data_IF_052879491597
#
_entry.id   IF_052879491597
#
_cell.length_a   1.000
_cell.length_b   1.000
_cell.length_c   1.000
_cell.angle_alpha   90.00
_cell.angle_beta   90.00
_cell.angle_gamma   90.00
#
_symmetry.space_group_name_H-M   'P 1'
#
loop_
_entity.id
_entity.type
_entity.pdbx_description
1 polymer ?
#
# COMPACT_ATOMS: atom_id res chain seq x y z
N UNK A 1 -4.78 -29.49 19.51
CA UNK A 1 -3.61 -30.03 19.42
C UNK A 1 -2.96 -28.58 18.40
N UNK A 2 -2.12 -28.24 18.72
CA UNK A 2 -1.08 -27.53 17.40
C UNK A 2 -1.62 -26.44 17.01
N UNK A 3 -1.54 -25.29 16.86
CA UNK A 3 -0.47 -24.27 16.96
C UNK A 3 -0.65 -22.55 17.43
N UNK A 4 -0.23 -22.51 18.28
CA UNK A 4 0.14 -21.14 18.72
C UNK A 4 1.08 -20.55 18.08
N UNK A 5 0.46 -19.11 17.42
CA UNK A 5 1.56 -17.98 17.02
C UNK A 5 0.90 -17.15 17.20
N UNK A 6 1.08 -16.49 18.57
CA UNK A 6 2.28 -16.24 19.23
C UNK A 6 3.29 -15.20 18.00
N UNK A 7 3.27 -14.41 17.76
CA UNK A 7 4.67 -13.30 17.57
C UNK A 7 4.18 -12.11 17.34
N UNK A 8 4.41 -10.95 18.70
CA UNK A 8 5.15 -10.86 19.29
C UNK A 8 6.16 -9.68 18.29
N UNK A 9 6.15 -7.94 18.79
CA UNK A 9 6.91 -7.25 18.46
C UNK A 9 6.62 -5.71 17.90
N UNK A 10 6.48 -4.93 19.45
CA UNK A 10 6.15 -3.80 19.43
C UNK A 10 7.18 -2.78 18.18
N UNK A 11 6.44 -2.13 17.27
CA UNK A 11 6.76 -0.84 17.03
C UNK A 11 5.64 0.41 17.34
N UNK A 12 5.45 0.69 18.25
CA UNK A 12 4.82 1.93 18.50
C UNK A 12 5.97 3.05 18.06
N UNK A 13 6.28 3.60 16.50
CA UNK A 13 6.86 4.51 16.29
C UNK A 13 5.60 5.45 15.27
N UNK A 14 5.78 6.90 14.69
CA UNK A 14 4.90 7.36 13.90
C UNK A 14 4.81 6.60 12.30
N UNK A 15 5.16 5.21 12.67
CA UNK A 15 4.77 4.33 11.10
C UNK A 15 3.41 3.33 11.14
N UNK A 16 2.65 3.49 12.43
CA UNK A 16 1.29 3.09 12.35
C UNK A 16 0.08 3.65 11.78
N UNK A 17 0.78 4.89 10.73
CA UNK A 17 -0.18 5.32 9.64
C UNK A 17 0.32 4.34 8.43
N UNK A 18 0.88 3.32 8.51
CA UNK A 18 1.27 2.66 7.27
C UNK A 18 0.94 1.40 7.65
N UNK A 19 1.40 1.06 8.77
CA UNK A 19 0.50 -0.42 9.26
C UNK A 19 -0.49 -0.96 9.04
N UNK A 20 -1.61 0.22 9.31
CA UNK A 20 -3.07 0.27 9.06
C UNK A 20 -3.06 -0.09 7.23
N UNK A 21 -2.67 0.56 6.49
CA UNK A 21 -2.86 0.30 5.32
C UNK A 21 -2.20 -0.75 4.93
N UNK A 22 -1.09 -1.21 4.89
CA UNK A 22 -0.72 -2.69 4.74
C UNK A 22 -1.28 -3.79 5.38
N UNK A 23 -1.73 -3.58 6.36
CA UNK A 23 -2.89 -4.55 6.77
C UNK A 23 -4.30 -4.57 6.15
N UNK A 24 -4.98 -3.46 5.71
CA UNK A 24 -5.84 -3.46 4.76
C UNK A 24 -5.52 -4.10 3.28
N UNK A 25 -4.22 -3.37 2.82
CA UNK A 25 -3.65 -4.25 1.59
C UNK A 25 -3.64 -5.63 1.92
N UNK A 26 -3.17 -5.97 2.93
CA UNK A 26 -3.04 -7.76 2.77
C UNK A 26 -4.09 -8.49 2.81
N UNK A 27 -5.01 -7.95 3.72
CA UNK A 27 -6.26 -8.71 3.63
C UNK A 27 -7.03 -8.41 2.37
N UNK A 28 -7.12 -7.58 1.40
CA UNK A 28 -7.63 -7.35 0.07
C UNK A 28 -7.13 -8.48 -0.77
N UNK A 29 -5.16 -8.46 -0.95
CA UNK A 29 -4.91 -9.51 -1.37
C UNK A 29 -5.27 -11.32 -1.07
N UNK A 30 -5.32 -11.07 0.04
CA UNK A 30 -5.81 -12.47 1.04
C UNK A 30 -6.72 -12.82 0.73
N UNK A 31 -7.83 -12.04 0.68
CA UNK A 31 -9.26 -12.67 0.36
C UNK A 31 -9.33 -12.63 -1.08
N UNK A 32 -8.74 -12.38 -2.18
CA UNK A 32 -8.42 -12.26 -3.60
C UNK A 32 -7.64 -13.83 -3.87
N UNK A 33 -6.74 -13.88 -3.56
CA UNK A 33 -5.31 -14.66 -3.77
C UNK A 33 -5.94 -16.05 -3.27
N UNK A 34 -6.52 -15.93 -1.95
CA UNK A 34 -7.03 -16.90 -1.10
C UNK A 34 -5.36 -17.78 -0.23
N UNK A 35 -4.48 -16.90 -0.61
CA UNK A 35 -2.88 -17.05 -0.19
C UNK A 35 -2.64 -15.95 0.97
N UNK A 36 -1.75 -16.51 2.35
CA UNK A 36 -1.68 -15.25 3.20
C UNK A 36 -0.25 -14.87 2.48
N UNK A 37 0.12 -13.62 2.56
CA UNK A 37 1.30 -12.32 1.43
C UNK A 37 1.87 -12.08 3.06
N UNK A 38 2.93 -11.46 2.78
CA UNK A 38 4.23 -10.77 3.83
C UNK A 38 4.14 -9.37 3.20
N UNK A 39 4.63 -8.37 4.34
CA UNK A 39 4.92 -7.25 3.57
C UNK A 39 6.25 -6.90 2.34
N UNK A 40 7.72 -7.73 2.74
CA UNK A 40 8.39 -7.57 1.46
C UNK A 40 7.76 -8.77 0.54
N UNK A 41 6.52 -9.58 0.49
CA UNK A 41 6.94 -10.63 -1.06
C UNK A 41 6.56 -9.57 -1.78
N UNK A 42 7.45 -10.26 -3.11
CA UNK A 42 7.16 -9.99 -4.24
C UNK A 42 6.27 -10.74 -4.57
N UNK A 43 4.90 -9.69 -4.64
CA UNK A 43 3.44 -10.25 -5.42
C UNK A 43 3.64 -10.63 -6.94
N UNK A 44 4.39 -10.19 -7.39
CA UNK A 44 4.56 -10.60 -8.86
C UNK A 44 5.75 -11.40 -9.01
N UNK A 45 6.81 -12.25 -8.54
CA UNK A 45 7.21 -13.23 -8.87
C UNK A 45 6.90 -14.60 -8.40
N UNK A 46 5.91 -14.64 -7.18
CA UNK A 46 4.82 -15.97 -7.00
C UNK A 46 4.08 -15.64 -7.56
N UNK A 47 3.66 -15.45 -8.64
CA UNK A 47 2.33 -15.01 -9.62
C UNK A 47 1.01 -14.69 -8.90
N UNK A 48 1.52 -13.86 -7.71
CA UNK A 48 -0.13 -13.87 -7.32
C UNK A 48 -0.72 -12.52 -7.96
N UNK A 49 -0.06 -11.47 -8.61
CA UNK A 49 -0.64 -10.76 -9.24
C UNK A 49 -1.03 -10.93 -11.14
N UNK A 50 -1.95 -11.05 -11.42
CA UNK A 50 -2.05 -10.78 -13.14
C UNK A 50 -1.66 -9.06 -13.12
N UNK A 51 -1.54 -8.68 -14.46
CA UNK A 51 -1.36 -7.40 -14.83
C UNK A 51 -3.25 -6.78 -15.24
N UNK A 52 -4.09 -6.96 -15.34
CA UNK A 52 -5.71 -6.87 -14.89
C UNK A 52 -5.30 -6.31 -13.54
N UNK A 53 -5.35 -7.37 -12.62
CA UNK A 53 -5.05 -7.02 -11.28
C UNK A 53 -4.57 -5.87 -10.69
N UNK A 54 -3.40 -5.74 -11.02
CA UNK A 54 -2.33 -4.68 -10.84
C UNK A 54 -3.27 -3.27 -11.08
N UNK A 55 -3.50 -3.30 -12.36
CA UNK A 55 -4.60 -1.91 -12.46
C UNK A 55 -5.82 -1.99 -11.63
N UNK A 56 -6.38 -2.77 -11.25
CA UNK A 56 -7.27 -2.79 -10.37
C UNK A 56 -7.26 -2.16 -9.14
N UNK A 57 -5.84 -2.89 -8.27
CA UNK A 57 -5.58 -2.80 -7.60
C UNK A 57 -4.79 -0.74 -7.27
N UNK A 58 -4.47 -0.31 -8.75
CA UNK A 58 -4.14 0.70 -8.70
C UNK A 58 -5.26 1.84 -8.17
N UNK A 59 -6.08 1.02 -9.18
CA UNK A 59 -7.59 2.50 -9.09
C UNK A 59 -8.05 2.24 -8.06
N UNK A 60 -7.90 1.32 -6.99
CA UNK A 60 -8.86 0.73 -5.53
C UNK A 60 -7.71 1.81 -4.71
N UNK A 61 -6.62 1.81 -4.99
CA UNK A 61 -5.81 2.46 -4.14
C UNK A 61 -6.07 4.33 -4.00
N UNK A 62 -5.92 4.64 -5.44
CA UNK A 62 -6.60 5.97 -5.95
C UNK A 62 -7.64 6.31 -5.39
N UNK A 63 -9.03 5.68 -5.46
CA UNK A 63 -10.29 5.98 -4.89
C UNK A 63 -10.54 5.96 -3.30
N UNK A 64 -9.53 4.60 -2.61
CA UNK A 64 -9.85 4.14 -0.96
C UNK A 64 -8.96 5.61 -0.42
N UNK A 65 -7.72 6.10 -1.05
CA UNK A 65 -6.90 6.60 -0.44
C UNK A 65 -6.75 8.60 -0.98
N UNK A 66 -7.97 8.30 -1.82
CA UNK A 66 -8.08 10.06 -2.77
C UNK A 66 -6.31 10.39 -2.91
N UNK A 67 -5.52 9.48 -3.66
CA UNK A 67 -4.90 9.85 -4.49
C UNK A 67 -4.43 9.61 -5.75
N UNK A 68 -3.52 10.34 -6.68
CA UNK A 68 -3.30 10.07 -8.29
C UNK A 68 -1.75 9.20 -8.42
N UNK A 69 -2.15 8.12 -9.22
CA UNK A 69 -1.07 7.20 -9.36
C UNK A 69 -0.59 7.58 -10.93
N UNK A 70 0.06 8.19 -11.41
CA UNK A 70 0.81 8.29 -12.27
C UNK A 70 2.17 8.69 -12.28
N UNK A 71 2.59 8.36 -14.19
CA UNK A 71 3.92 8.25 -14.63
C UNK A 71 5.01 7.61 -13.72
N UNK A 72 5.97 7.99 -13.04
CA UNK A 72 6.80 7.28 -12.45
C UNK A 72 6.46 6.38 -11.08
N UNK A 73 4.98 7.39 -10.07
CA UNK A 73 4.07 6.76 -9.29
C UNK A 73 3.95 5.21 -10.33
N UNK A 74 3.54 4.83 -11.08
CA UNK A 74 3.04 3.82 -11.98
C UNK A 74 4.02 2.36 -12.34
N UNK A 75 5.28 2.62 -11.61
CA UNK A 75 6.33 1.59 -11.67
C UNK A 75 6.10 0.30 -11.16
N UNK A 76 6.04 -1.00 -11.34
CA UNK A 76 6.03 -1.76 -11.23
C UNK A 76 7.34 -2.20 -9.39
N UNK A 77 8.07 -1.50 -9.48
CA UNK A 77 8.67 -1.60 -8.44
C UNK A 77 8.10 -0.74 -6.99
N UNK A 78 6.79 0.33 -7.20
CA UNK A 78 6.07 0.64 -6.55
C UNK A 78 4.95 -0.43 -5.79
N UNK A 79 4.37 -1.30 -7.01
CA UNK A 79 3.28 -2.52 -6.74
C UNK A 79 4.03 -3.94 -6.30
N UNK A 80 5.43 -4.18 -6.39
CA UNK A 80 5.77 -5.13 -5.86
C UNK A 80 5.64 -5.63 -4.77
N UNK A 81 5.72 -5.42 -3.42
CA UNK A 81 5.26 -5.39 -2.32
C UNK A 81 4.35 -4.47 -1.79
N UNK A 82 4.10 -4.68 -0.77
CA UNK A 82 3.13 -3.90 0.24
C UNK A 82 3.49 -3.12 0.39
N UNK A 83 4.74 -3.08 1.18
CA UNK A 83 5.57 -2.02 1.93
C UNK A 83 5.99 -0.85 0.78
N UNK A 84 6.37 -0.95 -0.38
CA UNK A 84 6.50 -0.46 -1.34
C UNK A 84 5.00 0.48 -1.62
N UNK A 85 3.76 0.05 -1.62
CA UNK A 85 2.43 0.50 -1.49
C UNK A 85 2.47 0.96 -0.87
N UNK A 86 2.30 0.81 0.61
CA UNK A 86 2.22 1.82 1.54
C UNK A 86 2.83 3.22 1.59
N UNK A 87 4.47 2.66 1.52
CA UNK A 87 5.31 4.76 1.10
C UNK A 87 4.64 4.92 0.21
N UNK A 88 3.98 4.50 -1.16
CA UNK A 88 3.26 5.26 -2.11
C UNK A 88 2.43 5.99 -1.15
N UNK A 89 1.37 5.42 -1.09
CA UNK A 89 -0.23 6.31 -0.65
C UNK A 89 0.69 7.08 0.76
N UNK A 90 1.53 6.98 1.12
CA UNK A 90 2.26 8.00 2.34
C UNK A 90 3.06 9.04 1.72
N UNK A 91 3.77 8.82 0.47
CA UNK A 91 4.29 9.64 -0.06
C UNK A 91 3.03 10.96 -0.81
N UNK A 92 2.54 9.97 -1.75
CA UNK A 92 1.01 10.65 -2.73
C UNK A 92 0.13 11.39 -1.55
N UNK A 93 -0.42 11.06 -0.68
CA UNK A 93 -1.44 10.76 0.64
C UNK A 93 -0.88 13.21 1.06
N UNK A 94 0.19 12.07 1.98
CA UNK A 94 1.22 13.67 2.10
C UNK A 94 1.37 14.87 1.14
N UNK A 95 1.75 14.62 0.14
CA UNK A 95 1.47 15.64 -1.18
C UNK A 95 0.38 16.15 -1.08
N UNK A 96 -0.75 16.19 -0.80
CA UNK A 96 -2.04 16.79 -0.77
C UNK A 96 -2.17 17.38 0.69
N UNK A 97 -1.55 16.92 1.96
CA UNK A 97 -1.25 18.01 2.80
C UNK A 97 -0.21 19.15 2.54
N UNK A 98 0.79 18.96 1.86
CA UNK A 98 1.93 19.79 1.42
C UNK A 98 1.09 20.80 0.37
N UNK A 99 0.62 20.65 -0.78
CA UNK A 99 -0.80 21.13 -1.44
C UNK A 99 -1.24 21.79 -1.39
N UNK A 100 -1.82 21.60 -0.42
CA UNK A 100 -3.27 22.29 0.51
C UNK A 100 -2.30 23.72 1.19
N UNK A 101 -1.40 23.57 1.49
CA UNK A 101 -0.35 24.60 2.37
C UNK A 101 0.65 25.91 1.28
N UNK A 102 -0.40 25.45 -0.08
CA UNK A 102 0.75 26.45 -0.68
C UNK A 102 -0.14 27.01 -2.04
N UNK A 103 -1.72 27.25 -1.78
CA UNK A 103 -2.13 27.81 -2.71
C UNK A 103 -3.28 29.21 -1.85
N UNK A 104 -2.54 29.80 -0.89
CA UNK A 104 -3.00 30.93 -0.46
C UNK A 104 -1.79 32.39 -0.30
N UNK A 105 -1.82 32.52 -1.63
CA UNK A 105 -0.66 33.84 -2.08
C UNK A 105 -1.42 34.46 -3.00
N UNK A 106 -2.11 35.29 -3.70
CA UNK A 106 -2.49 35.79 -4.43
C UNK A 106 -3.66 35.68 -5.41
N UNK A 107 -4.45 35.39 -5.50
CA UNK A 107 -4.61 37.70 -5.77
C UNK A 107 -5.86 37.90 -4.91
#
# INVERSE_FOLDING_TARGET
MTKTSDQAGAATGPGAAGAGIADELLGFLAARTKTTWEHDQDLFAVGGMSSLFAMQLVVHLEKTYGITISGADLMLDNFRTVDAMVRLVHKLGGDRAAAAAGTTAGE
#
